data_IF_951937687936
#
_entry.id   IF_951937687936
#
_cell.length_a   1.000
_cell.length_b   1.000
_cell.length_c   1.000
_cell.angle_alpha   90.00
_cell.angle_beta   90.00
_cell.angle_gamma   90.00
#
_symmetry.space_group_name_H-M   'P 1'
#
loop_
_entity.id
_entity.type
_entity.pdbx_description
1 polymer ?
#
# COMPACT_ATOMS: atom_id res chain seq x y z
N UNK A 1 -12.43 18.29 16.10
CA UNK A 1 -11.35 18.77 15.22
C UNK A 1 -10.28 19.53 15.38
N UNK A 2 -9.20 18.47 15.37
CA UNK A 2 -7.77 18.87 15.78
C UNK A 2 -7.68 20.07 14.94
N UNK A 3 -6.95 21.18 15.88
CA UNK A 3 -6.20 22.08 15.23
C UNK A 3 -5.06 22.00 13.95
N UNK A 4 -5.12 22.07 12.90
CA UNK A 4 -4.35 22.19 12.16
C UNK A 4 -3.32 23.32 11.95
N UNK A 5 -2.14 23.02 11.98
CA UNK A 5 -1.46 24.65 12.05
C UNK A 5 -1.61 25.19 10.40
N UNK A 6 -1.84 26.72 10.13
CA UNK A 6 -1.60 27.26 9.18
C UNK A 6 -0.34 26.28 8.08
N UNK A 7 0.11 26.59 8.36
CA UNK A 7 1.80 25.57 7.76
C UNK A 7 1.19 24.52 7.38
N UNK A 8 1.11 23.47 8.04
CA UNK A 8 0.66 22.21 7.49
C UNK A 8 -0.11 22.32 6.49
N UNK A 9 -1.10 22.73 6.52
CA UNK A 9 -2.83 23.22 5.68
C UNK A 9 -1.89 23.83 3.97
N UNK A 10 -1.42 24.65 4.19
CA UNK A 10 -0.41 25.50 3.35
C UNK A 10 0.44 24.54 2.19
N UNK A 11 1.29 23.62 2.87
CA UNK A 11 1.97 22.98 2.36
C UNK A 11 1.72 21.50 1.58
N UNK A 12 0.04 21.28 2.56
CA UNK A 12 -0.63 20.22 1.99
C UNK A 12 -1.26 20.87 0.80
N UNK A 13 -1.63 21.93 1.17
CA UNK A 13 -2.77 22.59 -0.66
C UNK A 13 -1.52 22.75 -1.50
N UNK A 14 -0.21 22.97 -1.14
CA UNK A 14 1.10 23.51 -2.33
C UNK A 14 1.24 22.07 -3.19
N UNK A 15 1.59 20.72 -2.03
CA UNK A 15 1.53 19.41 -3.03
C UNK A 15 0.30 18.84 -3.70
N UNK A 16 -0.78 19.26 -3.38
CA UNK A 16 -1.64 19.00 -3.96
C UNK A 16 -1.92 19.89 -5.46
N UNK A 17 -1.72 20.97 -5.21
CA UNK A 17 -1.84 22.14 -6.58
C UNK A 17 -0.84 21.58 -7.58
N UNK A 18 0.58 21.00 -7.27
CA UNK A 18 1.71 20.38 -7.92
C UNK A 18 0.93 18.92 -8.44
N UNK A 19 0.62 18.24 -8.18
CA UNK A 19 -0.03 16.83 -8.39
C UNK A 19 -1.36 16.98 -9.22
N UNK A 20 -1.61 18.44 -9.83
CA UNK A 20 -3.08 19.10 -10.48
C UNK A 20 -2.29 19.46 -11.80
N UNK A 21 -1.31 19.65 -11.85
CA UNK A 21 -0.67 19.92 -13.10
C UNK A 21 -1.50 19.77 -14.23
N UNK A 22 -1.46 20.31 -15.51
CA UNK A 22 -2.16 19.93 -17.05
C UNK A 22 -0.82 18.94 -17.50
N UNK A 23 0.46 19.68 -17.48
CA UNK A 23 1.55 18.51 -17.81
C UNK A 23 1.74 17.82 -16.86
N UNK A 24 1.93 16.24 -17.42
CA UNK A 24 2.17 15.34 -16.87
C UNK A 24 3.80 15.28 -16.08
N UNK A 25 4.21 15.73 -17.09
CA UNK A 25 6.20 15.44 -16.97
C UNK A 25 6.27 17.10 -15.38
N UNK A 26 5.21 17.77 -15.48
CA UNK A 26 5.56 18.56 -14.35
C UNK A 26 4.96 18.63 -12.87
N UNK A 27 4.59 16.79 -12.49
CA UNK A 27 4.00 16.40 -11.99
C UNK A 27 5.03 15.79 -10.62
N UNK A 28 5.16 15.66 -9.55
CA UNK A 28 5.92 14.96 -8.88
C UNK A 28 5.78 13.80 -8.90
N UNK A 29 7.17 13.08 -8.71
CA UNK A 29 7.02 11.30 -8.58
C UNK A 29 6.18 11.09 -7.48
N UNK A 30 5.81 9.75 -7.61
CA UNK A 30 5.01 9.37 -6.23
C UNK A 30 5.98 9.44 -4.91
N UNK A 31 7.45 9.10 -5.35
CA UNK A 31 8.50 9.09 -4.32
C UNK A 31 8.86 10.58 -3.33
N UNK A 32 8.13 11.48 -4.10
CA UNK A 32 8.36 13.03 -3.64
C UNK A 32 7.23 13.20 -3.08
N UNK A 33 5.98 13.04 -3.87
CA UNK A 33 4.52 13.08 -2.82
C UNK A 33 4.59 12.38 -1.34
N UNK A 34 4.82 11.36 -1.52
CA UNK A 34 4.98 10.56 -0.41
C UNK A 34 6.05 11.17 1.08
N UNK A 35 7.18 11.26 0.15
CA UNK A 35 8.23 12.10 1.10
C UNK A 35 7.68 13.41 1.56
N UNK A 36 6.84 14.29 1.03
CA UNK A 36 6.24 15.58 1.90
C UNK A 36 4.94 15.45 2.27
N UNK A 37 4.49 14.40 2.10
CA UNK A 37 3.26 13.44 3.01
C UNK A 37 3.72 13.13 4.45
N UNK A 38 4.78 12.80 4.50
CA UNK A 38 5.53 11.93 5.59
C UNK A 38 6.21 13.57 6.29
N UNK A 39 6.66 14.22 5.79
CA UNK A 39 7.27 15.54 6.21
C UNK A 39 6.16 16.54 6.58
N UNK A 40 5.00 16.62 6.41
CA UNK A 40 3.68 17.67 6.78
C UNK A 40 3.07 16.74 8.03
N UNK A 41 3.24 15.42 7.74
CA UNK A 41 2.54 14.41 9.09
C UNK A 41 3.59 14.49 10.33
N UNK A 42 4.95 14.78 10.00
CA UNK A 42 6.18 15.17 11.13
C UNK A 42 5.85 16.42 11.72
N UNK A 43 5.34 17.51 11.26
CA UNK A 43 4.68 18.76 11.61
C UNK A 43 3.71 18.85 12.78
N UNK A 44 2.64 17.77 12.48
CA UNK A 44 1.60 17.93 13.64
C UNK A 44 1.94 17.49 15.26
N UNK A 45 1.39 17.86 15.86
CA UNK A 45 1.67 17.27 17.36
C UNK A 45 1.37 15.62 17.43
N UNK A 46 2.63 15.05 18.59
CA UNK A 46 2.70 13.98 19.11
C UNK A 46 1.42 13.16 19.54
N UNK A 47 0.32 13.91 19.71
CA UNK A 47 -0.73 13.36 20.62
C UNK A 47 -2.01 12.51 19.32
N UNK A 48 -1.43 12.53 17.80
CA UNK A 48 -2.20 11.59 17.25
C UNK A 48 -0.77 10.24 16.57
N UNK A 49 0.08 10.37 17.03
CA UNK A 49 0.98 9.38 16.06
C UNK A 49 0.72 8.11 17.06
N UNK A 50 0.22 8.19 18.00
CA UNK A 50 0.44 6.44 18.69
C UNK A 50 -0.40 5.80 18.50
N UNK A 51 -1.44 5.68 17.25
CA UNK A 51 -2.67 4.88 16.95
C UNK A 51 -1.63 4.18 15.98
N UNK A 52 -0.57 4.43 15.31
CA UNK A 52 -0.05 3.44 14.49
C UNK A 52 1.14 2.77 14.37
N UNK A 53 1.72 2.46 15.65
CA UNK A 53 2.63 1.93 16.51
C UNK A 53 1.59 0.59 16.40
N UNK A 54 0.75 0.16 17.13
CA UNK A 54 -0.01 -0.82 17.70
C UNK A 54 -0.33 -1.66 16.74
N UNK A 55 -0.07 -1.98 15.55
CA UNK A 55 -0.09 -3.05 14.55
C UNK A 55 1.12 -3.88 14.13
N UNK A 56 2.06 -3.53 14.72
CA UNK A 56 3.28 -4.17 14.45
C UNK A 56 3.67 -5.27 15.30
N UNK A 57 3.26 -5.31 16.73
CA UNK A 57 3.49 -6.58 17.71
C UNK A 57 2.69 -7.87 17.11
N UNK A 58 3.00 -8.61 16.37
CA UNK A 58 2.72 -10.19 16.46
C UNK A 58 3.85 -11.02 17.13
N UNK A 59 3.44 -11.41 18.18
CA UNK A 59 4.33 -11.43 18.98
C UNK A 59 4.92 -13.19 18.79
N UNK A 60 6.55 -12.90 18.70
CA UNK A 60 7.39 -14.43 19.00
C UNK A 60 6.89 -15.09 19.93
N UNK A 61 6.68 -16.32 19.27
CA UNK A 61 6.59 -17.75 20.11
C UNK A 61 6.76 -19.24 19.24
N UNK A 62 7.56 -19.57 19.25
CA UNK A 62 7.87 -20.80 18.70
C UNK A 62 9.27 -21.51 18.29
N UNK A 63 10.22 -21.15 18.99
CA UNK A 63 11.51 -22.17 18.37
C UNK A 63 11.87 -22.97 18.99
N UNK A 64 10.91 -23.98 18.32
CA UNK A 64 11.60 -25.53 18.37
C UNK A 64 12.34 -26.03 17.65
N UNK A 65 13.80 -26.29 18.19
CA UNK A 65 14.50 -27.54 17.99
C UNK A 65 14.67 -28.62 17.07
N UNK A 66 15.65 -28.15 15.92
CA UNK A 66 16.72 -29.45 15.14
C UNK A 66 16.19 -29.82 14.56
N UNK A 67 16.84 -30.22 13.41
CA UNK A 67 17.99 -30.84 12.19
C UNK A 67 17.07 -31.44 11.27
N UNK A 68 17.98 -31.35 10.12
CA UNK A 68 18.06 -32.20 8.86
C UNK A 68 17.22 -33.73 8.37
N UNK A 69 16.21 -34.22 7.89
CA UNK A 69 17.11 -35.23 6.56
C UNK A 69 15.71 -36.35 5.85
N UNK A 70 16.24 -36.08 5.42
CA UNK A 70 15.47 -37.28 3.97
C UNK A 70 13.74 -37.56 3.78
N UNK A 71 13.46 -37.53 3.01
CA UNK A 71 12.20 -37.99 1.88
C UNK A 71 11.35 -39.42 2.67
N UNK A 72 9.97 -38.98 2.18
CA UNK A 72 9.31 -39.28 1.59
C UNK A 72 8.17 -38.98 1.49
N UNK A 73 7.37 -39.57 0.05
CA UNK A 73 6.10 -38.94 -0.83
C UNK A 73 4.73 -38.56 0.25
N UNK A 74 4.04 -37.54 0.72
CA UNK A 74 2.54 -37.98 0.81
C UNK A 74 2.07 -36.31 0.47
N UNK A 75 1.80 -35.72 -0.69
CA UNK A 75 1.36 -34.52 -0.91
C UNK A 75 -0.67 -34.55 -0.66
N UNK A 76 -1.34 -34.18 0.57
CA UNK A 76 -2.65 -33.90 0.59
C UNK A 76 -2.38 -32.60 0.09
N UNK A 77 -2.47 -31.92 -1.45
CA UNK A 77 -3.56 -31.22 -2.02
C UNK A 77 -4.58 -31.02 -1.52
N UNK A 78 -5.08 -30.18 -0.25
CA UNK A 78 -6.31 -29.49 0.29
C UNK A 78 -6.26 -28.04 -0.54
N UNK A 79 -6.05 -28.28 -2.04
CA UNK A 79 -7.13 -26.27 -2.49
C UNK A 79 -8.55 -26.80 -2.00
N UNK A 80 -9.17 -25.37 -0.90
CA UNK A 80 -10.18 -25.19 -0.76
C UNK A 80 -10.50 -24.53 -2.03
N UNK A 81 -11.15 -25.09 -2.91
CA UNK A 81 -11.97 -24.71 -3.99
C UNK A 81 -12.88 -23.36 -3.90
N UNK A 82 -12.14 -22.08 -4.55
CA UNK A 82 -13.21 -21.06 -4.32
C UNK A 82 -13.53 -21.38 -6.09
N UNK A 83 -14.81 -21.48 -6.14
CA UNK A 83 -15.81 -21.40 -7.54
C UNK A 83 -15.44 -20.08 -7.78
N UNK A 84 -14.62 -19.64 -8.50
CA UNK A 84 -14.02 -18.90 -9.61
C UNK A 84 -14.90 -18.56 -10.59
N UNK A 85 -15.94 -17.73 -10.68
CA UNK A 85 -16.73 -17.61 -12.43
C UNK A 85 -16.11 -17.57 -13.72
N UNK A 86 -16.48 -17.86 -14.56
CA UNK A 86 -16.53 -18.51 -16.20
C UNK A 86 -15.73 -17.03 -16.45
N UNK A 87 -14.57 -16.80 -16.51
CA UNK A 87 -14.71 -15.54 -17.55
C UNK A 87 -14.01 -16.06 -18.58
N UNK A 88 -15.48 -15.79 -19.23
CA UNK A 88 -15.50 -16.12 -21.17
C UNK A 88 -14.81 -14.87 -21.33
N UNK A 89 -13.78 -15.40 -21.56
CA UNK A 89 -12.20 -14.96 -22.50
C UNK A 89 -12.33 -15.13 -24.25
N UNK A 90 -13.75 -15.28 -24.69
CA UNK A 90 -13.80 -15.59 -26.20
C UNK A 90 -14.14 -14.70 -27.07
N UNK A 91 -14.00 -12.95 -26.94
CA UNK A 91 -14.47 -12.15 -27.50
C UNK A 91 -13.08 -10.84 -27.82
N UNK A 92 -12.33 -11.00 -28.80
CA UNK A 92 -11.84 -10.18 -28.69
C UNK A 92 -12.30 -9.07 -30.07
N UNK A 93 -12.98 -7.69 -29.66
CA UNK A 93 -13.59 -6.77 -30.48
C UNK A 93 -12.95 -6.70 -31.34
N UNK A 94 -13.37 -6.60 -32.83
CA UNK A 94 -12.16 -6.00 -34.46
C UNK A 94 -12.31 -4.47 -33.84
N UNK A 95 -11.28 -3.98 -33.53
CA UNK A 95 -11.11 -2.17 -33.67
C UNK A 95 -11.28 -1.55 -34.61
N UNK A 96 -11.54 -1.22 -35.97
CA UNK A 96 -11.17 -0.57 -36.87
C UNK A 96 -10.43 0.37 -36.91
N UNK A 97 -8.97 0.58 -37.51
CA UNK A 97 -8.33 2.54 -37.12
C UNK A 97 -8.99 3.37 -38.00
N UNK A 98 -9.01 4.93 -37.30
CA UNK A 98 -9.15 5.79 -37.90
C UNK A 98 -8.09 6.40 -38.86
#
# INVERSE_FOLDING_TARGET
MGSYSSECVEKFLALALKCCQDEPDARPKMAEVVRELENIWAMMPESETKRAESITTFSDSGKMVSSSSSSAIKTPYLSTDVSGSDLVSGVVPTITPR
#
